data_IF_752244751560
#
_entry.id   IF_752244751560
#
_cell.length_a   1.000
_cell.length_b   1.000
_cell.length_c   1.000
_cell.angle_alpha   90.00
_cell.angle_beta   90.00
_cell.angle_gamma   90.00
#
_symmetry.space_group_name_H-M   'P 1'
#
loop_
_entity.id
_entity.type
_entity.pdbx_description
1 polymer ?
#
# COMPACT_ATOMS: atom_id res chain seq x y z
N UNK A 1 1.28 8.72 2.74
CA UNK A 1 2.14 8.77 4.22
C UNK A 1 3.12 8.00 4.28
N UNK A 2 3.98 7.80 5.25
CA UNK A 2 5.17 6.26 5.01
C UNK A 2 4.58 5.85 6.31
N UNK A 3 5.23 4.46 6.92
CA UNK A 3 5.46 3.96 7.89
C UNK A 3 6.94 3.15 7.64
N UNK A 4 8.30 3.08 8.38
CA UNK A 4 9.21 2.53 8.48
C UNK A 4 9.04 1.20 9.06
N UNK A 5 9.89 -0.02 8.87
CA UNK A 5 10.49 -1.00 9.80
C UNK A 5 9.05 -2.06 10.55
N UNK A 6 7.79 -1.51 10.02
CA UNK A 6 6.94 -2.41 10.09
C UNK A 6 6.35 -4.53 9.53
N UNK A 7 6.22 -5.00 10.90
CA UNK A 7 5.69 -6.27 10.25
C UNK A 7 4.30 -6.40 9.75
N UNK A 8 3.40 -5.55 10.13
CA UNK A 8 1.33 -5.43 10.09
C UNK A 8 1.31 -3.71 9.37
N UNK A 9 0.79 -3.92 8.75
CA UNK A 9 0.02 -3.12 8.10
C UNK A 9 -1.12 -3.30 7.80
N UNK A 10 -1.75 -2.36 8.42
CA UNK A 10 -3.91 -2.16 7.64
C UNK A 10 -4.43 -0.91 7.37
N UNK A 11 -5.41 -1.58 6.71
CA UNK A 11 -6.11 -0.26 5.76
C UNK A 11 -7.74 -0.37 5.44
N UNK A 12 -8.62 0.30 6.37
CA UNK A 12 -9.89 -0.03 6.25
C UNK A 12 -10.37 0.80 5.44
N UNK A 13 -11.64 0.60 4.29
CA UNK A 13 -12.30 1.41 3.64
C UNK A 13 -13.57 1.29 4.14
N UNK A 14 -13.95 2.04 5.17
CA UNK A 14 -15.39 1.96 5.90
C UNK A 14 -16.56 2.26 5.21
N UNK A 15 -16.25 3.02 3.57
CA UNK A 15 -17.96 2.85 2.54
C UNK A 15 -18.19 1.56 2.03
N UNK A 16 -17.00 1.00 1.49
CA UNK A 16 -17.47 -0.60 1.16
C UNK A 16 -17.14 -1.69 2.27
N UNK A 17 -17.05 -1.15 3.83
CA UNK A 17 -16.68 -2.25 4.59
C UNK A 17 -16.11 -3.03 4.68
N UNK A 18 -14.58 -3.20 4.32
CA UNK A 18 -13.75 -4.36 4.29
C UNK A 18 -12.34 -3.74 4.68
N UNK A 19 -11.40 -4.57 4.99
CA UNK A 19 -10.19 -4.14 5.34
C UNK A 19 -9.31 -4.78 4.69
N UNK A 20 -8.19 -4.26 4.35
CA UNK A 20 -6.34 -5.21 3.86
C UNK A 20 -5.58 -5.36 4.96
N UNK A 21 -5.03 -5.81 5.06
CA UNK A 21 -4.19 -6.39 6.06
C UNK A 21 -2.43 -7.24 5.77
N UNK A 22 -1.68 -6.28 5.33
CA UNK A 22 -0.42 -7.03 5.28
C UNK A 22 -0.12 -7.40 6.51
N UNK A 23 0.67 -9.08 6.00
CA UNK A 23 1.76 -8.98 6.86
C UNK A 23 2.97 -9.48 6.02
N UNK A 24 4.12 -9.48 6.55
CA UNK A 24 5.37 -9.50 6.07
C UNK A 24 6.04 -10.58 6.77
N UNK A 25 7.00 -11.37 6.20
CA UNK A 25 8.05 -12.07 6.92
C UNK A 25 9.06 -11.42 7.52
N UNK A 26 9.70 -10.40 7.16
CA UNK A 26 10.81 -9.30 8.03
C UNK A 26 10.29 -8.09 7.94
N UNK A 27 10.40 -7.33 8.81
CA UNK A 27 9.97 -5.92 8.70
C UNK A 27 10.51 -4.75 7.13
N UNK A 28 9.28 -4.26 7.20
CA UNK A 28 9.15 -3.43 5.44
C UNK A 28 8.62 -2.07 5.99
N UNK A 29 9.62 -1.16 5.07
CA UNK A 29 8.80 0.09 4.65
C UNK A 29 7.83 0.35 4.08
N UNK A 30 6.75 1.24 3.79
CA UNK A 30 5.81 1.52 3.30
C UNK A 30 5.43 2.66 2.79
N UNK A 31 5.25 2.90 1.46
CA UNK A 31 4.90 4.48 1.40
C UNK A 31 2.99 3.69 0.52
N UNK A 32 2.56 5.24 1.14
CA UNK A 32 0.37 4.60 0.63
C UNK A 32 0.66 5.96 0.36
N UNK A 33 -0.63 6.35 -0.37
CA UNK A 33 -0.94 7.91 -1.00
C UNK A 33 -2.41 7.20 -1.78
N UNK A 34 -3.34 8.15 -2.11
CA UNK A 34 -4.43 8.36 -2.77
C UNK A 34 -4.04 8.40 -4.39
N UNK A 35 -4.63 7.52 -5.16
CA UNK A 35 -4.23 7.77 -6.61
C UNK A 35 -5.41 8.46 -7.33
N UNK A 36 -5.19 9.23 -8.02
CA UNK A 36 -6.33 10.65 -8.06
C UNK A 36 -6.50 10.96 -9.59
N UNK A 37 -7.36 10.75 -10.45
CA UNK A 37 -7.40 11.57 -11.77
C UNK A 37 -7.98 13.11 -12.02
N UNK A 38 -7.85 13.89 -12.78
CA UNK A 38 -8.07 14.90 -13.34
C UNK A 38 -9.42 14.33 -14.31
N UNK A 39 -10.42 15.24 -13.54
CA UNK A 39 -11.25 14.94 -14.21
C UNK A 39 -11.71 16.34 -15.07
N UNK A 40 -12.26 16.87 -16.14
CA UNK A 40 -13.29 18.25 -16.95
C UNK A 40 -14.98 18.11 -16.51
N UNK A 41 -15.60 19.04 -15.46
CA UNK A 41 -16.78 19.41 -15.57
C UNK A 41 -16.92 20.64 -16.02
N UNK A 42 -18.33 20.83 -16.56
CA UNK A 42 -18.71 22.47 -16.59
C UNK A 42 -18.63 23.81 -15.35
N UNK A 43 -18.09 22.85 -14.19
CA UNK A 43 -17.54 23.88 -13.14
C UNK A 43 -16.20 23.79 -12.89
N UNK A 44 -15.45 23.35 -13.80
CA UNK A 44 -13.74 23.30 -14.12
C UNK A 44 -13.30 22.07 -13.59
N UNK A 45 -12.05 21.90 -13.39
CA UNK A 45 -11.09 21.12 -13.05
C UNK A 45 -11.71 20.69 -11.60
N UNK A 46 -11.55 19.29 -11.39
CA UNK A 46 -11.20 18.44 -10.53
C UNK A 46 -10.89 16.86 -10.62
N UNK A 47 -10.43 16.64 -8.97
CA UNK A 47 -9.53 15.62 -8.43
C UNK A 47 -10.37 14.90 -8.32
N UNK A 48 -10.76 13.18 -9.01
CA UNK A 48 -11.44 12.44 -8.73
C UNK A 48 -10.45 11.12 -8.08
N UNK A 49 -10.75 10.62 -6.92
CA UNK A 49 -10.28 9.27 -6.54
C UNK A 49 -10.38 8.32 -6.57
N UNK A 50 -9.55 7.43 -7.21
CA UNK A 50 -9.57 6.22 -7.62
C UNK A 50 -9.24 4.56 -6.74
N UNK A 51 -8.92 5.19 -6.14
CA UNK A 51 -8.21 4.08 -4.96
C UNK A 51 -7.14 4.56 -4.16
N UNK A 52 -6.43 3.99 -3.63
CA UNK A 52 -5.36 3.87 -2.49
C UNK A 52 -4.09 2.94 -3.22
N UNK A 53 -2.87 3.74 -3.55
CA UNK A 53 -1.99 3.05 -3.42
C UNK A 53 -1.31 2.07 -2.28
N UNK A 54 -0.54 1.17 -1.94
CA UNK A 54 0.24 0.83 -1.30
C UNK A 54 1.22 -0.05 -1.39
N UNK A 55 2.88 0.45 -1.39
CA UNK A 55 3.66 0.51 -1.39
C UNK A 55 5.17 -0.81 -0.63
N UNK A 56 4.96 -1.97 -0.17
CA UNK A 56 5.93 -2.38 0.48
C UNK A 56 6.83 -2.27 0.08
N UNK A 57 8.16 -1.42 0.50
CA UNK A 57 9.66 -2.29 -0.14
C UNK A 57 10.94 -1.89 1.21
N UNK A 58 11.61 -3.12 0.89
CA UNK A 58 13.07 -2.78 1.40
C UNK A 58 14.04 -2.60 0.44
N UNK A 59 14.90 -1.73 1.69
CA UNK A 59 16.66 -1.76 1.43
C UNK A 59 17.14 -2.71 1.46
N UNK A 60 17.79 -3.42 0.35
CA UNK A 60 18.39 -4.72 -0.16
C UNK A 60 19.87 -4.06 -0.01
N UNK A 61 20.75 -5.01 0.13
CA UNK A 61 22.15 -4.78 0.13
C UNK A 61 22.71 -6.11 -0.73
N UNK A 62 22.26 -6.66 -1.95
CA UNK A 62 22.95 -8.04 -2.31
C UNK A 62 24.16 -8.19 -2.83
N UNK A 63 25.07 -8.95 -2.22
CA UNK A 63 26.58 -9.25 -2.88
C UNK A 63 26.29 -9.92 -4.10
N UNK A 64 26.91 -10.06 -5.24
CA UNK A 64 26.74 -11.26 -6.31
C UNK A 64 26.54 -12.39 -6.47
N UNK A 65 25.49 -12.42 -6.81
CA UNK A 65 25.03 -14.13 -7.05
C UNK A 65 24.06 -14.49 -5.86
N UNK A 66 23.64 -13.74 -4.95
CA UNK A 66 22.82 -13.85 -3.50
C UNK A 66 21.35 -13.46 -3.96
N UNK A 67 20.28 -14.18 -3.81
CA UNK A 67 19.02 -14.34 -3.70
C UNK A 67 18.22 -13.91 -2.20
N UNK A 68 17.80 -12.74 -2.01
CA UNK A 68 16.50 -13.22 -1.18
C UNK A 68 15.24 -13.28 -1.51
N UNK A 69 14.86 -14.01 -0.31
CA UNK A 69 12.61 -14.42 -0.39
C UNK A 69 12.05 -13.27 0.70
N UNK A 70 11.37 -12.70 -0.37
CA UNK A 70 10.36 -11.88 0.66
C UNK A 70 9.26 -12.83 0.44
N UNK A 71 8.83 -12.49 1.58
CA UNK A 71 7.46 -12.86 2.12
C UNK A 71 6.27 -12.15 2.55
N UNK A 72 5.33 -11.60 1.70
CA UNK A 72 4.55 -10.97 2.02
C UNK A 72 3.10 -11.81 2.25
N UNK A 73 1.80 -11.58 2.80
CA UNK A 73 0.79 -12.44 3.03
C UNK A 73 -0.46 -11.27 3.20
N UNK A 74 -1.41 -11.29 2.37
CA UNK A 74 -2.60 -10.14 1.94
C UNK A 74 -3.73 -11.04 3.08
N UNK A 75 -4.36 -10.54 3.66
CA UNK A 75 -5.92 -10.62 4.21
C UNK A 75 -6.63 -9.44 4.03
N UNK A 76 -7.86 -9.69 3.12
CA UNK A 76 -8.76 -9.45 2.83
C UNK A 76 -10.15 -9.44 4.39
N UNK A 77 -11.13 -8.52 4.80
CA UNK A 77 -11.89 -8.95 5.70
C UNK A 77 -13.14 -8.04 5.86
N UNK A 78 -13.83 -8.53 6.33
CA UNK A 78 -14.96 -7.60 6.78
C UNK A 78 -14.14 -7.05 8.30
N UNK A 79 -14.97 -5.26 9.10
CA UNK A 79 -14.94 -5.35 10.04
C UNK A 79 -16.10 -4.39 10.14
#
# INVERSE_FOLDING_TARGET
>A
GEISDTKLFGMKDEWNRFQVMLSFGEPASLWYFPIETVSQSEDGFEKTYQGSAILSHWKMNLKSMKTKTIKLAIGIGEF
#
